data_IF_370516400303
#
_entry.id   IF_370516400303
#
_cell.length_a   1.000
_cell.length_b   1.000
_cell.length_c   1.000
_cell.angle_alpha   90.00
_cell.angle_beta   90.00
_cell.angle_gamma   90.00
#
_symmetry.space_group_name_H-M   'P 1'
#
loop_
_entity.id
_entity.type
_entity.pdbx_description
1 polymer ?
#
# COMPACT_ATOMS: atom_id res chain seq x y z
N UNK A 1 -4.17 8.64 6.06
CA UNK A 1 -3.07 6.96 6.18
C UNK A 1 -4.13 6.69 4.75
N UNK A 2 -3.05 5.55 3.64
CA UNK A 2 -3.47 5.35 2.57
C UNK A 2 -2.73 4.01 2.59
N UNK A 3 -3.81 3.24 2.11
CA UNK A 3 -3.50 1.54 2.04
C UNK A 3 -2.85 1.08 0.75
N UNK A 4 -2.18 0.28 0.14
CA UNK A 4 -1.72 0.04 -0.64
C UNK A 4 -2.34 -1.65 -0.88
N UNK A 5 -2.40 -2.31 -2.27
CA UNK A 5 -2.79 -3.01 -2.76
C UNK A 5 -1.82 -3.93 -3.64
N UNK A 6 -1.60 -5.20 -3.52
CA UNK A 6 -0.60 -5.92 -4.83
C UNK A 6 -1.88 -6.53 -5.23
N UNK A 7 -1.08 -6.06 -6.94
CA UNK A 7 -2.56 -7.01 -8.23
C UNK A 7 -1.84 -8.35 -8.26
N UNK A 8 -2.42 -9.13 -9.10
CA UNK A 8 -2.02 -10.45 -9.35
C UNK A 8 -0.52 -10.43 -10.29
N UNK A 9 -0.21 -9.46 -11.11
CA UNK A 9 0.87 -8.94 -11.67
C UNK A 9 2.25 -8.59 -10.82
N UNK A 10 1.92 -8.23 -9.43
CA UNK A 10 3.08 -8.23 -8.72
C UNK A 10 2.72 -6.27 -8.04
N UNK A 11 2.43 -5.72 -9.74
CA UNK A 11 2.38 -4.21 -9.29
C UNK A 11 1.60 -3.06 -7.72
N UNK A 12 1.71 -2.79 -7.23
CA UNK A 12 1.25 -1.67 -6.08
C UNK A 12 0.49 -0.54 -6.58
N UNK A 13 -0.97 -0.56 -6.33
CA UNK A 13 -2.15 0.71 -6.04
C UNK A 13 -1.98 1.21 -5.11
N UNK A 14 -2.50 2.16 -5.46
CA UNK A 14 -3.34 2.98 -3.87
C UNK A 14 -4.95 2.71 -3.98
N UNK A 15 -5.33 2.19 -2.80
CA UNK A 15 -7.06 1.78 -2.71
C UNK A 15 -7.32 3.10 -2.72
N UNK A 16 -8.07 3.32 -3.60
CA UNK A 16 -8.59 4.71 -3.72
C UNK A 16 -9.88 4.77 -2.85
N UNK A 17 -10.24 5.97 -2.49
CA UNK A 17 -10.96 6.78 -1.81
C UNK A 17 -12.89 5.74 -1.73
N UNK A 18 -12.71 5.83 -3.31
CA UNK A 18 -13.76 5.39 -3.65
C UNK A 18 -14.30 3.85 -3.64
N UNK A 19 -13.36 2.99 -2.93
CA UNK A 19 -13.71 1.95 -2.33
C UNK A 19 -14.02 1.41 -0.84
N UNK A 20 -14.58 2.73 -0.35
CA UNK A 20 -15.25 2.79 0.70
C UNK A 20 -14.27 3.08 2.21
N UNK A 21 -12.94 3.50 2.13
CA UNK A 21 -12.35 3.84 2.95
C UNK A 21 -12.85 4.90 4.50
N UNK A 22 -13.74 5.46 4.15
CA UNK A 22 -14.82 6.58 4.54
C UNK A 22 -16.14 6.43 4.85
N UNK A 23 -16.72 5.82 4.03
CA UNK A 23 -18.24 5.41 3.95
C UNK A 23 -18.71 3.85 4.11
N UNK A 24 -17.95 2.85 3.44
CA UNK A 24 -18.12 1.21 4.06
C UNK A 24 -17.60 1.13 5.56
N UNK A 25 -16.80 1.56 6.09
CA UNK A 25 -16.24 1.01 7.68
C UNK A 25 -16.85 2.00 8.24
N UNK A 26 -17.63 3.45 8.20
CA UNK A 26 -18.13 3.88 9.24
C UNK A 26 -19.82 3.08 8.81
N UNK A 27 -19.91 1.82 9.83
CA UNK A 27 -21.21 0.95 9.94
C UNK A 27 -20.76 -0.36 9.46
N UNK A 28 -19.25 -0.63 8.77
CA UNK A 28 -19.21 -1.97 8.05
C UNK A 28 -17.55 -2.85 8.95
N UNK A 29 -17.44 -3.80 8.27
CA UNK A 29 -15.87 -4.50 8.89
C UNK A 29 -14.37 -4.04 8.25
N UNK A 30 -13.74 -3.44 9.28
CA UNK A 30 -12.56 -3.00 8.77
C UNK A 30 -11.69 -4.12 8.05
N UNK A 31 -10.90 -4.03 7.32
CA UNK A 31 -10.17 -5.43 6.50
C UNK A 31 -9.44 -5.16 6.83
N UNK A 32 -8.71 -6.31 7.26
CA UNK A 32 -7.23 -6.61 8.31
C UNK A 32 -6.41 -5.73 7.17
N UNK A 33 -5.33 -5.15 7.80
CA UNK A 33 -4.02 -4.59 7.17
C UNK A 33 -2.85 -4.89 7.41
N UNK A 34 -1.47 -4.56 7.22
CA UNK A 34 -0.85 -4.81 7.97
C UNK A 34 -0.10 -2.99 7.70
N UNK A 35 0.86 -2.68 8.78
CA UNK A 35 1.68 -1.30 8.57
C UNK A 35 2.78 -1.46 8.07
N UNK A 36 3.41 -0.94 7.43
CA UNK A 36 4.48 -0.34 6.87
C UNK A 36 5.09 0.54 8.32
N UNK A 37 6.36 -0.26 8.81
CA UNK A 37 6.52 0.72 10.13
C UNK A 37 7.18 1.61 9.39
N UNK A 38 7.72 2.72 9.93
CA UNK A 38 8.25 4.13 9.24
C UNK A 38 9.88 3.81 9.67
N UNK A 39 10.71 3.81 8.81
CA UNK A 39 12.23 3.71 8.83
C UNK A 39 12.54 4.35 7.74
N UNK A 40 12.53 5.96 8.14
CA UNK A 40 13.09 7.07 7.20
C UNK A 40 14.47 6.42 6.65
N UNK A 41 14.37 5.83 5.28
CA UNK A 41 15.47 5.89 4.54
C UNK A 41 15.72 6.89 3.08
N UNK A 42 16.99 6.98 2.75
CA UNK A 42 17.04 7.89 1.16
C UNK A 42 16.40 7.73 -0.21
N UNK A 43 15.45 8.48 -0.24
CA UNK A 43 14.54 8.38 -1.46
C UNK A 43 12.88 7.35 -0.74
N UNK A 44 12.48 8.10 0.05
CA UNK A 44 11.21 7.75 0.21
C UNK A 44 10.22 7.59 -0.73
N UNK A 45 9.31 7.11 -1.11
CA UNK A 45 8.64 6.78 -2.13
C UNK A 45 7.21 7.80 -1.94
N UNK A 46 7.12 8.92 -2.35
CA UNK A 46 5.96 9.82 -1.55
C UNK A 46 4.53 9.39 -2.40
N UNK A 47 3.07 9.92 -1.77
CA UNK A 47 2.11 9.52 -2.56
C UNK A 47 1.81 10.03 -4.05
N UNK A 48 2.84 11.03 -4.32
CA UNK A 48 2.89 11.66 -5.52
C UNK A 48 3.58 11.07 -6.71
N UNK A 49 4.58 9.98 -6.08
CA UNK A 49 5.22 8.81 -6.61
C UNK A 49 4.50 8.02 -7.28
N UNK A 50 3.57 7.54 -6.46
CA UNK A 50 2.57 6.40 -6.18
C UNK A 50 1.37 7.06 -7.33
N UNK A 51 0.86 7.74 -7.31
CA UNK A 51 -0.45 8.60 -8.22
C UNK A 51 0.25 8.61 -9.61
N UNK A 52 1.61 9.40 -9.96
CA UNK A 52 2.10 9.69 -10.85
C UNK A 52 3.04 7.91 -12.05
N UNK A 53 2.58 7.13 -10.96
CA UNK A 53 3.72 5.69 -11.56
C UNK A 53 4.48 5.88 -11.31
N UNK A 54 5.46 6.50 -10.63
CA UNK A 54 6.95 7.12 -10.72
C UNK A 54 7.31 6.38 -9.36
N UNK A 55 6.86 5.20 -8.78
CA UNK A 55 6.82 5.00 -7.41
C UNK A 55 8.72 3.85 -7.88
N UNK A 56 8.07 3.27 -8.43
CA UNK A 56 9.07 1.85 -9.11
C UNK A 56 10.71 2.23 -9.48
N UNK A 57 10.86 3.88 -9.60
CA UNK A 57 12.09 4.49 -9.66
C UNK A 57 12.64 4.81 -8.60
N UNK A 58 12.11 4.72 -7.48
CA UNK A 58 12.94 5.44 -6.01
C UNK A 58 13.43 4.24 -5.57
N UNK A 59 14.60 3.89 -4.60
CA UNK A 59 15.09 3.19 -3.85
C UNK A 59 14.14 2.77 -2.80
N UNK A 60 12.91 3.67 -2.16
CA UNK A 60 12.52 3.23 -1.17
C UNK A 60 11.06 2.10 -1.74
N UNK A 61 10.96 2.11 -2.78
CA UNK A 61 10.28 1.14 -3.60
C UNK A 61 10.37 -0.04 -3.18
N UNK A 62 11.30 -0.95 -2.91
CA UNK A 62 11.71 -2.11 -2.41
C UNK A 62 11.45 -2.48 -1.23
N UNK A 63 10.84 -1.07 -0.03
CA UNK A 63 10.44 -1.35 0.76
C UNK A 63 8.86 -1.57 0.70
N UNK A 64 8.18 -1.38 -0.04
CA UNK A 64 6.89 -1.42 -0.50
C UNK A 64 6.71 -2.70 -1.20
N UNK A 65 7.68 -3.36 -1.83
CA UNK A 65 7.92 -4.45 -2.66
C UNK A 65 7.63 -5.67 -1.48
N UNK A 66 9.12 -5.46 -0.26
CA UNK A 66 9.06 -6.10 0.33
C UNK A 66 7.91 -6.54 1.81
N UNK A 67 7.23 -4.84 2.00
CA UNK A 67 5.97 -5.60 2.48
C UNK A 67 4.75 -6.37 2.11
N UNK A 68 4.47 -5.81 1.09
CA UNK A 68 3.78 -6.34 0.30
C UNK A 68 3.43 -7.72 -0.11
N UNK A 69 4.93 -8.38 -0.21
CA UNK A 69 5.22 -9.72 -0.29
C UNK A 69 4.85 -10.26 1.10
N UNK A 70 5.00 -9.44 2.13
CA UNK A 70 4.45 -10.21 3.86
C UNK A 70 3.31 -9.91 3.61
N UNK A 71 2.63 -9.17 3.61
CA UNK A 71 1.22 -8.90 3.74
C UNK A 71 0.15 -10.23 2.81
N UNK A 72 0.98 -10.25 1.76
CA UNK A 72 0.28 -11.36 1.10
C UNK A 72 0.65 -13.22 1.43
N UNK A 73 1.76 -13.24 2.30
CA UNK A 73 2.46 -14.49 2.69
C UNK A 73 1.44 -14.87 4.66
N UNK A 74 0.86 -13.60 4.73
CA UNK A 74 0.13 -13.34 6.24
C UNK A 74 -1.59 -13.40 5.48
N UNK A 75 -1.44 -13.20 4.25
CA UNK A 75 -3.19 -13.69 4.10
C UNK A 75 -4.05 -11.99 3.48
N UNK A 76 -3.19 -11.17 3.56
CA UNK A 76 -3.84 -9.93 3.86
C UNK A 76 -3.93 -9.31 2.37
N UNK A 77 -4.85 -8.58 1.92
CA UNK A 77 -5.33 -7.74 1.12
C UNK A 77 -4.40 -6.54 0.92
N UNK A 78 -4.16 -5.80 1.70
CA UNK A 78 -3.81 -4.00 2.41
C UNK A 78 -3.02 -3.82 3.17
N UNK A 79 -1.96 -3.31 2.66
CA UNK A 79 -0.63 -2.94 3.66
C UNK A 79 -0.44 -1.10 3.73
#
# INVERSE_FOLDING_TARGET
MHLLRRSDHGDFSLVKDDLGFGKDFIGGDIPRYSILSHTWDAEEVSFKDMMNGTSTRRRGYDKIRFCGEQAERDGLKFF
#
